data_IF_892632532571
#
_entry.id   IF_892632532571
#
_cell.length_a   1.000
_cell.length_b   1.000
_cell.length_c   1.000
_cell.angle_alpha   90.00
_cell.angle_beta   90.00
_cell.angle_gamma   90.00
#
_symmetry.space_group_name_H-M   'P 1'
#
loop_
_entity.id
_entity.type
_entity.pdbx_description
1 polymer ?
#
# COMPACT_ATOMS: atom_id res chain seq x y z
N UNK A 1 62.88 39.48 -8.85
CA UNK A 1 62.11 38.08 -8.97
C UNK A 1 61.95 38.35 -7.26
N UNK A 2 60.46 37.73 -7.26
CA UNK A 2 60.33 37.24 -5.59
C UNK A 2 59.48 35.80 -5.66
N UNK A 3 60.25 35.50 -4.65
CA UNK A 3 59.88 34.13 -4.25
C UNK A 3 59.00 34.02 -2.57
N UNK A 4 58.12 33.66 -2.79
CA UNK A 4 56.76 33.54 -1.90
C UNK A 4 56.81 32.13 -1.33
N UNK A 5 56.76 32.11 -0.12
CA UNK A 5 56.84 30.77 0.22
C UNK A 5 55.50 30.51 1.81
N UNK A 6 54.75 29.58 1.03
CA UNK A 6 53.17 29.64 1.98
C UNK A 6 53.22 28.39 2.39
N UNK A 7 52.51 28.04 3.44
CA UNK A 7 52.07 26.84 4.75
C UNK A 7 50.90 27.34 4.57
N UNK A 8 50.26 26.45 3.90
CA UNK A 8 48.22 26.63 3.41
C UNK A 8 48.03 27.94 3.44
N UNK A 9 47.57 28.79 3.69
CA UNK A 9 47.17 30.19 3.33
C UNK A 9 47.62 31.04 3.93
N UNK A 10 48.82 30.39 4.75
CA UNK A 10 49.66 31.66 5.01
C UNK A 10 51.13 32.33 4.88
N UNK A 11 51.79 32.91 4.48
CA UNK A 11 52.97 33.69 3.80
C UNK A 11 54.05 33.19 5.23
N UNK A 12 55.03 32.90 4.59
CA UNK A 12 55.97 32.64 5.77
C UNK A 12 57.62 33.44 5.08
N UNK A 13 57.87 33.16 3.94
CA UNK A 13 58.67 33.72 3.36
C UNK A 13 58.53 34.40 2.36
N UNK A 14 58.64 35.65 1.92
CA UNK A 14 59.16 36.46 1.43
C UNK A 14 59.98 37.40 0.46
N UNK A 15 61.39 36.56 -0.51
CA UNK A 15 62.44 37.16 -0.63
C UNK A 15 62.46 37.44 -2.39
N UNK A 16 62.98 38.46 -2.16
CA UNK A 16 63.25 39.27 -3.25
C UNK A 16 64.36 38.99 -4.50
N UNK A 17 65.12 38.45 -3.63
CA UNK A 17 66.33 37.68 -4.97
C UNK A 17 66.32 36.49 -5.63
N UNK A 18 67.08 36.82 -6.62
CA UNK A 18 66.70 35.75 -7.40
C UNK A 18 67.05 34.80 -7.59
N UNK A 19 66.46 33.62 -8.21
CA UNK A 19 66.88 31.64 -8.58
C UNK A 19 67.55 31.59 -6.90
N UNK A 20 66.39 31.17 -5.72
CA UNK A 20 67.27 30.43 -4.92
C UNK A 20 67.24 28.54 -5.26
N UNK A 21 68.70 28.02 -4.97
CA UNK A 21 68.47 26.80 -4.89
C UNK A 21 67.63 26.22 -4.09
N UNK A 22 66.88 24.45 -4.14
CA UNK A 22 65.99 23.75 -3.24
C UNK A 22 66.32 23.99 -1.61
N UNK A 23 67.99 23.67 -1.94
CA UNK A 23 68.98 23.81 -0.35
C UNK A 23 68.46 25.26 0.25
N UNK A 24 68.82 26.17 -0.64
CA UNK A 24 68.47 27.48 0.25
C UNK A 24 67.01 28.19 0.59
N UNK A 25 66.21 27.41 0.12
CA UNK A 25 64.47 27.75 0.27
C UNK A 25 64.30 26.43 1.80
N UNK A 26 65.12 25.30 1.21
CA UNK A 26 65.07 24.13 3.05
C UNK A 26 65.31 25.14 3.97
N UNK A 27 66.78 25.72 3.74
CA UNK A 27 67.09 26.71 4.94
C UNK A 27 66.40 27.73 5.76
N UNK A 28 66.08 28.58 4.93
CA UNK A 28 65.08 29.79 4.72
C UNK A 28 63.69 28.67 5.66
N UNK A 29 63.02 27.70 5.39
CA UNK A 29 62.03 27.28 6.28
C UNK A 29 62.44 26.96 7.70
N UNK A 30 63.40 25.96 7.65
CA UNK A 30 63.97 25.56 8.77
C UNK A 30 64.37 27.04 9.92
N UNK A 31 64.87 27.72 9.10
CA UNK A 31 65.17 28.96 10.07
C UNK A 31 63.83 29.53 11.03
N UNK A 32 62.91 29.23 9.96
CA UNK A 32 61.22 30.09 10.35
C UNK A 32 60.40 29.35 11.30
N UNK A 33 60.51 28.19 10.85
CA UNK A 33 60.00 27.03 11.28
C UNK A 33 60.02 26.28 12.07
N UNK A 34 61.42 25.94 12.04
CA UNK A 34 62.36 24.60 12.78
C UNK A 34 62.08 23.10 12.59
N UNK A 35 61.33 23.32 11.05
CA UNK A 35 60.94 21.91 10.41
C UNK A 35 62.41 21.46 10.23
N UNK A 36 61.89 19.96 10.12
CA UNK A 36 63.12 19.00 9.42
C UNK A 36 62.36 18.99 8.16
N UNK A 37 63.91 18.58 7.09
CA UNK A 37 63.09 18.41 5.46
C UNK A 37 62.11 17.35 5.07
N UNK A 38 62.38 16.56 5.99
CA UNK A 38 61.62 15.38 5.80
C UNK A 38 60.32 15.29 6.31
N UNK A 39 59.70 16.31 7.02
CA UNK A 39 58.70 16.39 7.34
C UNK A 39 57.47 17.20 6.77
N UNK A 40 58.34 18.22 5.34
CA UNK A 40 57.55 18.75 4.41
C UNK A 40 57.48 18.39 2.99
N UNK A 41 57.41 18.75 1.84
CA UNK A 41 57.42 18.90 0.94
C UNK A 41 56.96 20.25 0.25
N UNK A 42 58.32 20.50 -0.90
CA UNK A 42 57.42 22.08 -1.65
C UNK A 42 57.19 21.58 -2.92
N UNK A 43 56.19 22.54 -3.19
CA UNK A 43 55.21 22.14 -4.36
C UNK A 43 55.57 23.51 -5.18
N UNK A 44 55.43 23.59 -6.79
CA UNK A 44 55.31 24.82 -7.43
C UNK A 44 53.51 25.12 -7.40
N UNK A 45 53.48 26.87 -8.19
CA UNK A 45 52.13 27.07 -8.87
C UNK A 45 51.65 26.21 -9.51
N UNK A 46 52.13 25.58 -10.34
CA UNK A 46 51.61 24.23 -11.16
C UNK A 46 51.35 22.88 -10.37
N UNK A 47 51.36 22.76 -9.06
CA UNK A 47 51.22 21.08 -8.48
C UNK A 47 52.14 20.57 -8.67
N UNK A 48 53.54 20.87 -8.95
CA UNK A 48 54.63 19.85 -9.19
C UNK A 48 55.70 19.63 -8.16
N UNK A 49 55.93 18.99 -7.99
CA UNK A 49 56.98 18.60 -6.17
C UNK A 49 58.43 19.33 -7.18
N UNK A 50 59.31 20.03 -6.17
CA UNK A 50 60.27 20.16 -6.43
C UNK A 50 61.50 19.36 -5.64
N UNK A 51 62.09 19.37 -6.63
CA UNK A 51 63.00 17.93 -6.09
C UNK A 51 64.68 18.60 -6.31
N UNK A 52 65.75 18.61 -5.50
CA UNK A 52 66.78 18.88 -5.80
C UNK A 52 67.35 19.38 -6.54
N UNK A 53 67.41 18.99 -7.99
CA UNK A 53 67.94 19.51 -9.72
C UNK A 53 67.44 19.90 -10.27
N UNK A 54 66.17 20.54 -9.88
CA UNK A 54 65.45 21.42 -10.55
C UNK A 54 65.75 22.91 -10.00
N UNK A 55 66.44 23.61 -11.30
CA UNK A 55 66.68 25.01 -11.04
C UNK A 55 65.48 25.94 -11.35
N UNK A 56 64.79 26.87 -10.49
CA UNK A 56 63.80 27.61 -10.35
C UNK A 56 64.21 28.76 -11.53
N UNK A 57 63.87 28.54 -12.49
CA UNK A 57 64.37 29.50 -13.79
C UNK A 57 63.00 29.46 -14.29
N UNK A 58 61.95 30.45 -13.25
CA UNK A 58 60.63 31.14 -14.24
C UNK A 58 60.78 32.63 -13.75
N UNK A 59 60.54 33.92 -14.99
CA UNK A 59 60.77 34.81 -15.09
C UNK A 59 59.99 36.04 -14.09
N UNK A 60 59.30 35.14 -13.82
CA UNK A 60 58.35 35.86 -12.86
C UNK A 60 57.60 35.30 -11.64
N UNK A 61 57.28 36.27 -10.48
CA UNK A 61 57.31 35.88 -9.15
C UNK A 61 56.31 34.26 -8.95
N UNK A 62 57.76 33.54 -8.36
CA UNK A 62 57.58 32.11 -7.76
C UNK A 62 56.45 32.27 -6.52
N UNK A 63 55.50 31.38 -6.78
CA UNK A 63 54.67 31.19 -5.61
C UNK A 63 54.93 29.50 -5.31
N UNK A 64 55.91 29.07 -3.78
CA UNK A 64 55.91 27.66 -3.36
C UNK A 64 55.10 27.83 -2.14
N UNK A 65 54.57 26.32 -2.63
CA UNK A 65 53.48 25.55 -1.37
C UNK A 65 54.79 25.25 -0.33
N UNK A 66 54.71 24.72 0.62
CA UNK A 66 55.10 23.81 1.63
C UNK A 66 53.98 23.04 2.32
N UNK A 67 54.25 22.08 2.17
CA UNK A 67 53.23 21.30 2.54
C UNK A 67 53.64 20.29 2.81
N UNK A 68 52.77 19.72 4.53
CA UNK A 68 53.06 18.99 6.02
C UNK A 68 52.91 17.39 5.27
N UNK A 69 53.78 16.71 5.56
CA UNK A 69 53.84 14.97 5.52
C UNK A 69 52.55 14.80 6.92
N UNK A 70 51.77 14.54 6.51
CA UNK A 70 50.88 13.83 7.55
C UNK A 70 51.13 12.23 7.58
N UNK A 71 51.48 11.95 8.94
CA UNK A 71 51.74 10.32 8.97
C UNK A 71 50.29 9.52 8.99
N UNK A 72 49.47 9.78 7.75
CA UNK A 72 48.01 8.90 8.16
C UNK A 72 48.35 8.25 6.44
N UNK A 73 47.62 7.32 6.25
CA UNK A 73 47.67 6.83 4.85
C UNK A 73 46.09 6.95 5.00
N UNK A 74 45.87 8.12 3.65
CA UNK A 74 45.06 8.19 2.78
C UNK A 74 43.90 7.06 2.12
N UNK A 75 43.95 5.80 2.41
CA UNK A 75 43.92 4.53 2.30
C UNK A 75 42.18 4.24 2.82
N UNK A 76 41.69 4.82 3.82
CA UNK A 76 40.62 4.88 5.11
C UNK A 76 38.99 5.01 4.08
N UNK A 77 39.02 5.72 3.14
CA UNK A 77 38.16 6.20 2.29
C UNK A 77 37.74 5.12 1.28
N UNK A 78 39.41 4.95 0.57
CA UNK A 78 39.12 3.99 -0.30
C UNK A 78 38.97 1.78 0.07
N UNK A 79 39.38 1.78 1.28
CA UNK A 79 39.04 0.55 1.39
C UNK A 79 37.25 0.54 2.17
N UNK A 80 37.22 1.43 2.50
CA UNK A 80 35.61 1.85 2.55
C UNK A 80 34.66 1.29 1.54
N UNK A 81 35.16 1.98 1.20
CA UNK A 81 34.72 1.83 -0.52
C UNK A 81 34.63 0.40 -1.01
N UNK A 82 36.09 0.09 -0.76
CA UNK A 82 36.11 -1.73 -0.94
C UNK A 82 35.50 -2.31 -0.57
N UNK A 83 35.15 -2.36 0.68
CA UNK A 83 34.83 -3.20 1.65
C UNK A 83 33.26 -2.96 1.66
N UNK A 84 32.59 -1.68 1.09
CA UNK A 84 30.75 -1.46 0.55
C UNK A 84 30.78 -2.19 -0.39
N UNK A 85 31.15 -2.19 -1.26
CA UNK A 85 31.86 -2.52 -2.78
C UNK A 85 31.46 -4.12 -2.89
N UNK A 86 32.09 -4.70 -1.93
CA UNK A 86 32.22 -6.25 -1.58
C UNK A 86 30.61 -6.73 -1.20
N UNK A 87 30.30 -5.86 -0.78
CA UNK A 87 28.51 -6.24 -0.07
C UNK A 87 27.16 -6.06 -0.72
N UNK A 88 27.92 -4.74 -1.62
CA UNK A 88 26.61 -4.22 -2.84
C UNK A 88 26.79 -5.86 -3.80
N UNK A 89 25.54 -6.72 -4.26
CA UNK A 89 25.12 -7.15 -5.07
C UNK A 89 24.99 -6.41 -5.83
N UNK A 90 24.61 -6.35 -6.90
CA UNK A 90 25.07 -5.94 -8.46
C UNK A 90 22.89 -5.48 -8.48
N UNK A 91 22.23 -4.47 -8.01
CA UNK A 91 20.91 -4.11 -8.06
C UNK A 91 20.07 -4.66 -9.17
N UNK A 92 19.31 -5.42 -9.18
CA UNK A 92 18.76 -5.71 -10.46
C UNK A 92 17.36 -4.57 -10.66
N UNK A 93 17.19 -3.76 -10.12
CA UNK A 93 16.53 -2.65 -10.23
C UNK A 93 16.83 -2.04 -11.30
N UNK A 94 16.25 -1.99 -12.48
CA UNK A 94 16.42 -1.25 -13.90
C UNK A 94 16.23 -0.13 -14.02
N UNK A 95 15.40 0.46 -13.21
CA UNK A 95 13.82 1.31 -13.31
C UNK A 95 15.04 2.98 -13.13
N UNK A 96 16.14 3.16 -13.26
CA UNK A 96 16.69 4.17 -13.55
C UNK A 96 17.38 4.27 -14.70
N UNK A 97 17.61 3.10 -15.44
CA UNK A 97 18.13 3.22 -17.33
C UNK A 97 16.80 4.11 -18.24
N UNK A 98 17.39 4.80 -18.79
CA UNK A 98 16.84 5.19 -20.15
C UNK A 98 16.58 4.33 -21.20
N UNK A 99 15.36 4.34 -22.06
CA UNK A 99 14.95 3.68 -23.25
C UNK A 99 16.15 4.52 -24.12
N UNK A 100 15.80 4.07 -25.00
CA UNK A 100 16.36 5.17 -26.32
C UNK A 100 15.59 6.26 -27.21
N UNK A 101 14.31 6.49 -26.48
CA UNK A 101 13.57 7.56 -26.87
C UNK A 101 14.42 8.65 -25.71
N UNK A 102 14.85 8.16 -24.88
CA UNK A 102 15.47 9.08 -23.54
C UNK A 102 14.54 9.14 -22.09
N UNK A 103 13.56 8.89 -22.47
CA UNK A 103 12.56 8.14 -20.82
C UNK A 103 12.93 7.13 -20.27
N UNK A 104 12.79 7.60 -18.49
CA UNK A 104 13.22 6.46 -17.57
C UNK A 104 12.09 5.45 -17.60
N UNK A 105 12.80 4.05 -17.64
CA UNK A 105 11.71 2.77 -17.38
C UNK A 105 10.65 3.16 -16.10
N UNK A 106 10.81 3.84 -15.22
CA UNK A 106 10.30 4.27 -14.04
C UNK A 106 9.05 4.62 -14.27
N UNK A 107 9.34 5.63 -15.09
CA UNK A 107 7.70 6.41 -15.81
C UNK A 107 7.26 5.64 -16.47
N UNK A 108 7.36 4.40 -17.67
CA UNK A 108 6.94 3.81 -18.39
C UNK A 108 6.37 2.72 -17.47
N UNK A 109 6.69 2.39 -16.20
CA UNK A 109 6.43 1.20 -15.86
C UNK A 109 4.67 2.21 -15.21
N UNK A 110 5.00 3.34 -14.63
CA UNK A 110 4.40 4.06 -13.67
C UNK A 110 2.71 3.91 -14.75
N UNK A 111 3.30 5.09 -15.91
CA UNK A 111 2.10 4.66 -16.88
C UNK A 111 0.92 3.81 -17.23
N UNK A 112 2.23 2.40 -17.42
CA UNK A 112 1.38 1.22 -17.32
C UNK A 112 0.92 0.64 -16.08
N UNK A 113 1.48 0.99 -15.01
CA UNK A 113 0.43 0.63 -13.48
C UNK A 113 -0.97 1.53 -13.89
N UNK A 114 -0.83 3.03 -13.63
CA UNK A 114 -2.08 3.53 -14.23
C UNK A 114 -2.85 3.16 -14.92
N UNK A 115 -2.86 2.92 -15.90
CA UNK A 115 -3.44 2.25 -17.23
C UNK A 115 -4.38 1.24 -16.81
N UNK A 116 -3.47 0.23 -16.04
CA UNK A 116 -4.06 -1.26 -15.73
C UNK A 116 -5.02 -1.10 -14.18
N UNK A 117 -4.50 -0.05 -13.69
CA UNK A 117 -5.34 0.21 -12.49
C UNK A 117 -6.33 0.93 -13.40
N UNK A 118 -6.80 2.21 -14.09
CA UNK A 118 -7.69 2.44 -14.76
C UNK A 118 -8.53 1.27 -15.36
N UNK A 119 -8.35 0.49 -16.27
CA UNK A 119 -8.95 -0.88 -16.53
C UNK A 119 -9.47 -1.82 -15.47
N UNK A 120 -8.82 -1.85 -14.82
CA UNK A 120 -9.69 -2.38 -13.43
C UNK A 120 -10.44 -2.04 -13.01
N UNK A 121 -10.63 -0.98 -12.97
CA UNK A 121 -11.56 0.34 -12.22
C UNK A 121 -12.75 0.10 -12.76
N UNK A 122 -12.69 0.38 -14.52
CA UNK A 122 -14.11 0.26 -15.28
C UNK A 122 -14.67 -1.31 -15.25
N UNK A 123 -13.47 -2.05 -15.13
CA UNK A 123 -14.43 -3.62 -14.69
C UNK A 123 -15.41 -3.73 -13.17
N UNK A 124 -14.73 -3.61 -12.00
CA UNK A 124 -14.77 -3.36 -10.85
C UNK A 124 -16.34 -2.85 -10.93
N UNK A 125 -16.40 -1.47 -11.47
CA UNK A 125 -17.32 -0.85 -11.69
C UNK A 125 -18.63 -1.31 -12.48
N UNK A 126 -18.59 -2.22 -13.19
CA UNK A 126 -19.52 -2.99 -14.25
C UNK A 126 -19.91 -4.03 -13.18
N UNK A 127 -18.91 -4.72 -12.14
CA UNK A 127 -18.89 -5.62 -11.73
C UNK A 127 -20.06 -5.49 -10.69
N UNK A 128 -19.60 -4.19 -9.83
CA UNK A 128 -20.51 -3.66 -8.54
C UNK A 128 -21.88 -2.88 -9.25
N UNK A 129 -22.05 -2.45 -10.41
CA UNK A 129 -23.48 -2.07 -10.96
C UNK A 129 -24.08 -3.10 -11.41
N UNK A 130 -23.50 -4.78 -11.58
CA UNK A 130 -24.18 -5.83 -12.29
C UNK A 130 -24.79 -6.09 -10.53
N UNK A 131 -24.37 -6.14 -9.59
CA UNK A 131 -24.14 -6.91 -8.24
C UNK A 131 -25.12 -6.17 -7.83
N UNK A 132 -25.26 -4.83 -7.97
CA UNK A 132 -26.54 -3.78 -7.60
C UNK A 132 -28.15 -3.93 -8.35
N UNK A 133 -27.89 -4.04 -9.61
CA UNK A 133 -29.09 -4.57 -10.49
C UNK A 133 -29.37 -5.38 -9.80
N UNK A 134 -28.45 -6.91 -9.82
CA UNK A 134 -29.24 -8.46 -8.76
C UNK A 134 -29.59 -8.20 -7.86
N UNK A 135 -29.58 -7.53 -7.23
CA UNK A 135 -30.20 -7.33 -5.37
C UNK A 135 -31.33 -6.40 -5.45
N UNK A 136 -31.22 -5.49 -6.46
CA UNK A 136 -32.18 -4.47 -6.73
C UNK A 136 -33.91 -5.37 -7.10
N UNK A 137 -33.33 -6.53 -8.38
CA UNK A 137 -34.23 -7.31 -8.93
C UNK A 137 -34.65 -8.26 -7.83
N UNK A 138 -33.77 -8.81 -6.97
CA UNK A 138 -33.93 -9.98 -5.73
C UNK A 138 -35.05 -9.21 -4.75
N UNK A 139 -34.88 -7.57 -4.47
CA UNK A 139 -35.64 -7.22 -4.01
C UNK A 139 -36.81 -6.88 -4.18
N UNK A 140 -37.31 -6.59 -5.53
CA UNK A 140 -38.31 -5.81 -6.40
C UNK A 140 -39.12 -7.50 -6.32
N UNK A 141 -38.62 -8.42 -6.79
CA UNK A 141 -39.11 -9.80 -6.99
C UNK A 141 -40.44 -10.62 -5.86
N UNK A 142 -41.56 -10.18 -5.91
CA UNK A 142 -42.23 -10.43 -4.95
C UNK A 142 -42.15 -11.86 -4.40
N UNK A 143 -42.07 -12.43 -3.18
CA UNK A 143 -41.82 -13.40 -2.38
C UNK A 143 -43.04 -14.03 -3.03
N UNK A 144 -42.56 -15.29 -3.96
CA UNK A 144 -43.01 -16.68 -4.17
C UNK A 144 -43.56 -17.58 -3.50
N UNK A 145 -44.38 -17.39 -2.25
CA UNK A 145 -44.57 -17.97 -1.68
C UNK A 145 -45.57 -19.23 -2.28
N UNK A 146 -45.38 -20.09 -2.15
CA UNK A 146 -45.78 -21.73 -2.73
C UNK A 146 -46.52 -22.08 -1.31
N UNK A 147 -47.91 -22.00 -1.08
CA UNK A 147 -48.08 -23.22 0.13
C UNK A 147 -48.33 -24.51 -0.21
N UNK A 148 -47.43 -25.38 -0.27
CA UNK A 148 -47.54 -26.84 -0.27
C UNK A 148 -47.75 -27.28 0.92
N UNK A 149 -48.98 -27.79 1.42
CA UNK A 149 -49.05 -28.47 2.51
C UNK A 149 -50.14 -29.43 1.95
N UNK A 150 -49.36 -30.73 2.13
CA UNK A 150 -49.71 -32.34 1.56
C UNK A 150 -51.25 -32.74 2.46
N UNK A 151 -50.90 -32.49 3.64
CA UNK A 151 -52.24 -32.58 4.77
C UNK A 151 -53.62 -31.72 4.45
N UNK A 152 -53.16 -30.45 4.02
CA UNK A 152 -54.51 -29.88 3.45
C UNK A 152 -54.89 -29.72 1.71
N UNK A 153 -54.02 -30.46 1.28
CA UNK A 153 -54.69 -30.88 -0.42
C UNK A 153 -55.52 -32.60 -0.11
N UNK A 154 -54.55 -33.22 1.00
CA UNK A 154 -55.46 -34.55 1.24
C UNK A 154 -56.85 -34.19 1.98
N UNK A 155 -56.85 -32.84 2.94
CA UNK A 155 -58.14 -32.81 3.54
C UNK A 155 -58.84 -31.89 2.33
N UNK A 156 -58.74 -31.13 1.78
CA UNK A 156 -59.49 -31.09 0.82
C UNK A 156 -60.41 -31.75 -0.24
N UNK A 157 -59.33 -32.55 -0.96
CA UNK A 157 -59.86 -33.92 -1.53
C UNK A 157 -60.77 -34.80 -1.00
N UNK A 158 -60.66 -35.51 0.34
CA UNK A 158 -61.28 -35.83 1.48
C UNK A 158 -62.76 -34.68 1.56
N UNK A 159 -62.84 -33.28 1.77
CA UNK A 159 -63.99 -32.60 1.83
C UNK A 159 -64.68 -32.53 0.70
N UNK A 160 -64.04 -32.96 -0.13
CA UNK A 160 -65.20 -32.95 -1.69
C UNK A 160 -65.97 -33.89 -2.00
N UNK A 161 -65.26 -35.45 -0.99
CA UNK A 161 -65.81 -36.85 -0.88
C UNK A 161 -67.13 -36.51 0.06
N UNK A 162 -66.82 -36.05 0.76
CA UNK A 162 -67.51 -35.85 2.48
C UNK A 162 -68.83 -35.28 2.21
N UNK A 163 -68.61 -34.14 1.16
CA UNK A 163 -69.89 -33.12 0.84
C UNK A 163 -70.63 -33.97 0.07
N UNK A 164 -70.16 -34.85 -0.84
CA UNK A 164 -70.59 -35.56 -2.37
C UNK A 164 -71.44 -36.48 -1.28
N UNK A 165 -70.94 -37.47 -0.46
CA UNK A 165 -71.78 -38.30 0.29
C UNK A 165 -73.01 -38.07 1.01
N UNK A 166 -72.61 -36.71 1.86
CA UNK A 166 -73.49 -36.50 2.64
C UNK A 166 -75.14 -35.49 1.65
N UNK A 167 -74.50 -35.30 0.40
CA UNK A 167 -75.61 -34.91 -0.83
C UNK A 167 -76.28 -36.27 -1.20
N UNK A 168 -75.84 -37.30 -0.89
CA UNK A 168 -76.52 -38.51 -2.01
C UNK A 168 -77.29 -38.71 -0.56
N UNK A 169 -76.45 -38.88 0.69
CA UNK A 169 -77.38 -39.63 2.17
C UNK A 169 -78.41 -38.45 2.25
N UNK A 170 -78.52 -36.70 2.06
CA UNK A 170 -79.45 -36.12 2.32
C UNK A 170 -80.68 -36.38 1.02
N UNK A 171 -80.29 -36.64 -0.31
CA UNK A 171 -81.28 -37.20 -0.82
C UNK A 171 -82.06 -38.60 -1.09
N UNK A 172 -81.22 -39.56 -0.27
CA UNK A 172 -81.60 -40.97 0.08
C UNK A 172 -83.04 -40.37 1.31
N UNK A 173 -82.65 -39.70 2.25
CA UNK A 173 -83.41 -39.46 3.30
C UNK A 173 -85.04 -38.92 2.68
N UNK A 174 -84.88 -38.18 2.28
CA UNK A 174 -85.76 -36.97 1.22
C UNK A 174 -86.63 -38.40 0.36
N UNK A 175 -86.42 -39.47 -0.02
CA UNK A 175 -87.33 -40.51 -0.72
C UNK A 175 -88.43 -40.56 0.59
N UNK A 176 -89.75 -40.99 0.22
CA UNK A 176 -90.60 -41.11 1.37
C UNK A 176 -90.51 -42.76 1.55
N UNK A 177 -90.38 -43.33 3.02
CA UNK A 177 -91.71 -44.25 3.46
C UNK A 177 -91.51 -43.72 4.96
N UNK A 178 -92.70 -43.22 5.46
CA UNK A 178 -93.79 -43.35 6.70
C UNK A 178 -92.55 -43.10 8.12
N UNK A 179 -92.91 -41.66 8.71
CA UNK A 179 -93.61 -41.39 9.67
C UNK A 179 -93.91 -41.77 10.73
N UNK A 180 -94.05 -41.76 12.22
CA UNK A 180 -93.80 -39.96 12.83
C UNK A 180 -92.85 -39.81 14.44
N UNK A 181 -92.67 -38.72 14.88
CA UNK A 181 -92.60 -38.59 16.54
C UNK A 181 -92.47 -36.91 16.67
N UNK A 182 -93.27 -35.87 16.23
CA UNK A 182 -93.32 -35.50 17.74
C UNK A 182 -92.32 -34.32 18.44
N UNK A 183 -92.72 -32.82 18.01
CA UNK A 183 -92.43 -31.63 18.76
C UNK A 183 -91.52 -31.34 19.91
N UNK A 184 -91.09 -30.08 20.28
CA UNK A 184 -91.62 -28.67 19.93
C UNK A 184 -90.13 -27.97 19.98
N UNK A 185 -90.16 -27.01 19.30
CA UNK A 185 -90.91 -25.09 19.30
C UNK A 185 -90.38 -24.18 19.31
N UNK A 186 -91.01 -22.87 18.74
CA UNK A 186 -90.31 -21.94 18.41
C UNK A 186 -89.74 -21.05 19.36
N UNK A 187 -88.90 -20.32 19.45
CA UNK A 187 -88.78 -18.87 20.18
C UNK A 187 -88.12 -17.85 19.29
N UNK A 188 -88.14 -16.91 19.20
CA UNK A 188 -88.12 -15.11 18.67
C UNK A 188 -87.01 -14.47 19.95
N UNK A 189 -86.29 -13.80 19.21
CA UNK A 189 -85.63 -12.62 19.83
C UNK A 189 -84.32 -13.29 20.49
N UNK A 190 -83.53 -12.33 20.92
CA UNK A 190 -82.82 -11.32 21.53
C UNK A 190 -81.40 -10.83 20.99
N UNK A 191 -81.25 -9.62 20.10
CA UNK A 191 -79.98 -8.64 20.37
C UNK A 191 -79.31 -8.77 22.01
N UNK A 192 -77.65 -9.11 21.81
CA UNK A 192 -76.93 -9.25 22.97
C UNK A 192 -75.39 -8.65 22.46
N UNK A 193 -75.57 -7.35 22.65
CA UNK A 193 -73.68 -6.75 22.56
C UNK A 193 -73.15 -7.10 23.92
N UNK A 194 -72.04 -7.62 23.46
CA UNK A 194 -70.70 -7.10 24.89
C UNK A 194 -69.65 -7.91 24.77
N UNK A 195 -68.54 -7.83 23.71
CA UNK A 195 -67.38 -7.04 24.89
C UNK A 195 -66.20 -8.26 25.17
N UNK A 196 -65.23 -8.33 24.53
CA UNK A 196 -64.29 -9.27 24.77
C UNK A 196 -62.73 -9.28 24.34
N UNK A 197 -62.18 -8.23 23.94
CA UNK A 197 -61.04 -8.16 24.23
C UNK A 197 -60.19 -8.10 23.57
N UNK A 198 -59.90 -7.32 22.30
CA UNK A 198 -58.66 -7.13 21.35
C UNK A 198 -57.30 -6.86 21.85
N UNK A 199 -56.62 -7.81 22.26
CA UNK A 199 -54.76 -7.46 22.62
C UNK A 199 -54.51 -6.82 21.75
N UNK A 200 -54.49 -5.45 22.12
CA UNK A 200 -53.49 -4.10 21.42
C UNK A 200 -51.90 -4.51 22.11
N UNK A 201 -50.89 -5.24 21.64
CA UNK A 201 -49.59 -5.47 22.22
C UNK A 201 -48.76 -3.88 21.23
N UNK A 202 -48.93 -3.13 22.15
CA UNK A 202 -47.59 -1.86 21.23
C UNK A 202 -46.91 -2.45 20.33
N UNK A 203 -46.63 -2.06 19.27
CA UNK A 203 -45.11 -2.01 18.53
C UNK A 203 -44.23 -1.34 19.45
N UNK A 204 -42.90 -1.62 19.29
CA UNK A 204 -41.69 -1.11 19.27
C UNK A 204 -41.58 -0.55 17.90
N UNK A 205 -41.05 0.82 17.89
CA UNK A 205 -40.86 1.50 16.85
C UNK A 205 -39.47 0.85 16.56
N UNK A 206 -38.89 0.31 15.02
CA UNK A 206 -37.74 -0.07 14.60
C UNK A 206 -38.01 1.47 14.23
N UNK A 207 -36.60 2.13 14.77
CA UNK A 207 -36.10 3.41 14.10
C UNK A 207 -35.31 2.59 13.67
N UNK A 208 -35.20 2.70 11.77
CA UNK A 208 -34.93 3.22 11.29
C UNK A 208 -34.01 4.14 10.91
N UNK A 209 -32.66 3.91 11.35
CA UNK A 209 -31.50 5.09 11.18
C UNK A 209 -31.16 5.25 10.43
N UNK A 210 -30.64 6.37 9.80
CA UNK A 210 -30.30 6.52 8.27
C UNK A 210 -28.72 6.63 8.52
N UNK A 211 -27.87 5.45 8.78
CA UNK A 211 -27.11 5.24 8.60
C UNK A 211 -26.31 4.35 7.91
N UNK A 212 -26.61 4.67 6.06
CA UNK A 212 -25.60 3.94 5.27
C UNK A 212 -24.83 5.00 4.86
N UNK A 213 -23.70 5.49 5.56
CA UNK A 213 -22.61 6.06 5.63
C UNK A 213 -21.68 5.60 5.87
N UNK A 214 -21.23 4.12 6.03
CA UNK A 214 -20.04 3.73 7.16
C UNK A 214 -19.27 3.12 5.95
N UNK A 215 -18.32 3.51 5.33
CA UNK A 215 -16.88 2.63 4.87
C UNK A 215 -16.58 0.46 5.05
N UNK A 216 -16.89 0.04 4.08
CA UNK A 216 -16.59 -1.23 4.36
C UNK A 216 -15.10 -1.44 4.34
N UNK A 217 -14.43 -1.64 4.84
CA UNK A 217 -13.21 -1.73 5.47
C UNK A 217 -12.68 -3.40 5.37
N UNK A 218 -12.66 -3.67 3.67
CA UNK A 218 -11.79 -4.94 3.80
C UNK A 218 -10.63 -5.18 3.77
N UNK A 219 -10.42 -5.44 5.02
CA UNK A 219 -8.85 -6.16 5.34
C UNK A 219 -8.61 -7.69 5.16
N UNK A 220 -8.06 -7.62 4.24
CA UNK A 220 -7.16 -9.23 3.95
C UNK A 220 -5.75 -9.60 4.42
N UNK A 221 -6.34 -10.46 4.93
CA UNK A 221 -5.33 -11.09 6.04
C UNK A 221 -4.68 -12.60 5.23
N UNK A 222 -3.51 -12.08 4.70
CA UNK A 222 -3.22 -13.32 3.92
C UNK A 222 -2.10 -14.26 4.55
N UNK A 223 -2.44 -15.51 4.77
CA UNK A 223 -1.50 -16.38 5.68
C UNK A 223 -0.27 -16.77 4.80
N UNK A 224 1.00 -15.89 5.56
CA UNK A 224 2.11 -16.23 4.79
C UNK A 224 2.53 -17.86 5.43
N UNK A 225 2.39 -18.51 4.27
CA UNK A 225 3.27 -20.01 4.76
C UNK A 225 5.02 -19.46 5.06
N UNK A 226 5.42 -19.82 6.14
CA UNK A 226 6.75 -19.80 6.41
C UNK A 226 7.04 -21.39 6.08
N UNK A 227 7.74 -21.29 4.58
CA UNK A 227 8.73 -22.26 4.36
C UNK A 227 10.11 -22.21 5.36
N UNK A 228 9.85 -23.26 6.12
CA UNK A 228 10.85 -24.15 7.33
C UNK A 228 12.07 -24.33 6.11
N UNK A 229 13.22 -23.57 6.63
CA UNK A 229 15.12 -23.87 5.62
C UNK A 229 15.40 -24.62 7.07
N UNK A 230 15.65 -26.27 6.18
CA UNK A 230 16.65 -26.64 7.67
C UNK A 230 17.74 -26.18 7.98
N UNK A 231 18.25 -26.06 9.16
CA UNK A 231 19.37 -25.72 9.33
C UNK A 231 19.97 -26.92 10.00
N UNK A 232 21.29 -27.33 8.58
CA UNK A 232 22.22 -28.45 8.90
C UNK A 232 23.17 -28.35 10.47
N UNK A 233 22.85 -29.37 11.25
CA UNK A 233 23.94 -29.35 12.29
C UNK A 233 25.33 -30.16 11.63
#
# INVERSE_FOLDING_TARGET
MVTNIFIGNKLIVSTNSGAKSYIQLCSSIEEVTHMQPDEYYLIDNTGKRLTETQDLHHDDSIQIHCVLRQLGGKGGFGSMLRAIGAQIEKTTNREACRDLSGRRLRDINEEKRVRAWLEKQDEREREAEERKKRKIEKLLAVPKHEFKDEQYDEARANLTEKVNNAFEEGLKQTKPESEPSSSKGAVKRKSGEQSGATKAKKKPALWIGDDLSGSGSDSDDSEASVKAVAIRT
#
